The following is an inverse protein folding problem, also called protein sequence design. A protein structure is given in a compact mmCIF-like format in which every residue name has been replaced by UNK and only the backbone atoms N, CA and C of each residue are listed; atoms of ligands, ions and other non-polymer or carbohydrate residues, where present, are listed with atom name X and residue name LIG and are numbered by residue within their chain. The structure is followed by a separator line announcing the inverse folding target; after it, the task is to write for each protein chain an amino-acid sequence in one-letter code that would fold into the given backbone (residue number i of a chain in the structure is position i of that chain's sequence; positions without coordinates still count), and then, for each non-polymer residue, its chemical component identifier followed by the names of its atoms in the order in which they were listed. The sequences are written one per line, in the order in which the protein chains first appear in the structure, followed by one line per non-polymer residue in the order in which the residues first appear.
data_IF_283005073814
#
_entry.id   IF_283005073814
#
_cell.length_a   1.000
_cell.length_b   1.000
_cell.length_c   1.000
_cell.angle_alpha   90.00
_cell.angle_beta   90.00
_cell.angle_gamma   90.00
#
_symmetry.space_group_name_H-M   'P 1'
#
loop_
_entity.id
_entity.type
_entity.pdbx_description
1 polymer ?
#
# COMPACT_ATOMS: atom_id res chain seq x y z
N UNK A 1 -24.07 6.76 6.02
CA UNK A 1 -24.34 5.93 4.60
C UNK A 1 -25.53 5.30 5.00
N UNK A 2 -26.38 5.73 4.02
CA UNK A 2 -27.53 4.97 4.25
C UNK A 2 -28.09 3.97 3.04
N UNK A 3 -27.43 2.51 3.35
CA UNK A 3 -27.47 1.39 2.29
C UNK A 3 -28.92 0.96 2.14
N UNK A 4 -29.52 0.58 1.29
CA UNK A 4 -30.97 0.57 0.81
C UNK A 4 -30.51 -1.35 1.69
N UNK A 5 -32.00 -1.97 1.68
CA UNK A 5 -32.14 -3.01 2.13
C UNK A 5 -32.17 -4.33 1.08
N UNK A 6 -32.66 -3.86 -0.20
CA UNK A 6 -33.43 -4.63 -0.92
C UNK A 6 -33.15 -3.86 -2.33
N UNK A 7 -32.36 -4.49 -3.35
CA UNK A 7 -32.44 -3.35 -4.91
C UNK A 7 -31.32 -2.31 -4.73
N UNK A 8 -30.33 -3.15 -3.83
CA UNK A 8 -29.30 -1.59 -3.47
C UNK A 8 -28.81 -1.14 -4.91
N UNK A 9 -28.95 -1.27 -6.05
CA UNK A 9 -28.57 -1.16 -7.72
C UNK A 9 -29.21 -0.18 -7.78
N UNK A 10 -30.80 0.38 -7.32
CA UNK A 10 -31.64 1.37 -7.88
C UNK A 10 -30.99 2.41 -7.45
N UNK A 11 -31.08 3.73 -7.80
CA UNK A 11 -30.23 5.14 -7.57
C UNK A 11 -32.06 5.86 -6.98
N UNK A 12 -32.44 5.67 -7.43
CA UNK A 12 -34.35 6.54 -7.09
C UNK A 12 -34.09 5.81 -5.14
N UNK A 13 -33.66 5.06 -4.83
CA UNK A 13 -33.82 4.54 -3.42
C UNK A 13 -32.75 5.46 -2.89
N UNK A 14 -32.13 6.00 -3.33
CA UNK A 14 -30.87 7.00 -2.56
C UNK A 14 -31.01 8.87 -2.94
N UNK A 15 -31.97 8.77 -3.93
CA UNK A 15 -32.33 10.36 -3.76
C UNK A 15 -32.81 11.29 -2.86
N UNK A 16 -33.46 10.91 -1.56
CA UNK A 16 -33.94 11.72 -0.34
C UNK A 16 -32.61 11.83 0.35
N UNK A 17 -31.27 11.08 -0.10
CA UNK A 17 -29.92 11.26 0.58
C UNK A 17 -29.21 12.56 -0.37
N UNK A 18 -29.20 12.79 -1.33
CA UNK A 18 -28.75 13.64 -1.90
C UNK A 18 -28.49 14.65 -1.30
N UNK A 19 -29.10 15.37 -0.96
CA UNK A 19 -29.20 16.92 -0.24
C UNK A 19 -28.52 16.58 1.92
N UNK A 20 -27.97 15.61 1.91
CA UNK A 20 -27.56 15.12 3.17
C UNK A 20 -26.09 15.24 3.25
N UNK A 21 -25.23 15.47 2.13
CA UNK A 21 -24.17 16.07 1.75
C UNK A 21 -24.28 17.43 0.43
N UNK A 22 -22.81 18.11 1.73
CA UNK A 22 -22.58 19.21 1.17
C UNK A 22 -21.76 19.28 -0.02
N UNK A 23 -22.15 19.27 -1.13
CA UNK A 23 -21.33 19.43 -2.67
C UNK A 23 -21.04 20.31 -3.42
N UNK A 24 -21.22 21.63 -2.74
CA UNK A 24 -21.10 23.23 -3.18
C UNK A 24 -19.94 23.44 -3.86
N UNK A 25 -19.96 23.61 -4.95
CA UNK A 25 -18.35 24.05 -6.24
C UNK A 25 -18.07 22.68 -6.52
N UNK A 26 -18.41 21.19 -6.28
CA UNK A 26 -18.07 20.28 -6.87
C UNK A 26 -18.85 20.08 -8.08
N UNK A 27 -17.95 19.97 -8.97
CA UNK A 27 -19.28 18.94 -10.10
C UNK A 27 -19.23 17.59 -10.53
N UNK A 28 -20.47 17.04 -10.61
CA UNK A 28 -20.23 15.87 -10.96
C UNK A 28 -19.66 15.30 -12.60
N UNK A 29 -19.07 14.27 -13.13
CA UNK A 29 -19.03 13.02 -12.18
C UNK A 29 -17.78 13.86 -11.18
N UNK A 30 -17.68 13.45 -10.18
CA UNK A 30 -16.15 13.73 -9.28
C UNK A 30 -15.00 13.46 -9.66
N UNK A 31 -14.01 14.42 -9.98
CA UNK A 31 -12.76 14.30 -10.33
C UNK A 31 -11.93 13.62 -9.50
N UNK A 32 -11.35 12.59 -9.97
CA UNK A 32 -10.32 12.02 -8.89
C UNK A 32 -8.90 12.54 -8.78
N UNK A 33 -9.12 14.19 -8.02
CA UNK A 33 -8.32 15.15 -7.37
C UNK A 33 -8.23 15.19 -5.78
N UNK A 34 -7.52 14.90 -4.96
CA UNK A 34 -7.27 15.20 -3.27
C UNK A 34 -7.85 16.29 -2.85
N UNK A 35 -7.51 16.93 -3.93
CA UNK A 35 -7.97 18.93 -3.13
C UNK A 35 -9.39 18.52 -3.33
N UNK A 36 -10.30 18.13 -4.47
CA UNK A 36 -11.68 17.70 -4.61
C UNK A 36 -12.22 16.91 -3.05
N UNK A 37 -11.42 15.75 -2.33
CA UNK A 37 -11.65 15.17 -1.82
C UNK A 37 -11.17 15.74 -0.17
N UNK A 38 -10.34 16.26 0.13
CA UNK A 38 -10.15 17.56 0.84
C UNK A 38 -11.12 18.19 0.98
N UNK A 39 -12.09 19.17 0.34
CA UNK A 39 -12.77 19.83 -0.25
C UNK A 39 -14.09 19.54 0.55
N UNK A 40 -14.16 18.00 -0.12
CA UNK A 40 -15.47 17.57 0.36
C UNK A 40 -15.59 17.12 2.00
N UNK A 41 -14.36 16.55 2.48
CA UNK A 41 -14.34 16.35 4.05
C UNK A 41 -14.17 17.50 5.02
N UNK A 42 -13.67 18.93 4.20
CA UNK A 42 -14.40 20.53 4.88
C UNK A 42 -15.23 20.67 5.09
N UNK A 43 -15.98 20.28 3.83
CA UNK A 43 -17.99 20.69 3.76
C UNK A 43 -18.40 19.20 4.42
N UNK A 44 -18.31 18.46 5.00
CA UNK A 44 -18.99 17.39 5.77
C UNK A 44 -17.81 16.75 6.69
N UNK A 45 -18.28 17.55 7.97
CA UNK A 45 -16.97 17.04 9.19
C UNK A 45 -16.93 16.06 9.78
N UNK A 46 -18.66 15.65 9.54
CA UNK A 46 -19.20 13.99 9.89
C UNK A 46 -18.81 12.95 9.27
N UNK A 47 -17.99 12.93 8.12
CA UNK A 47 -17.98 12.31 6.48
C UNK A 47 -16.77 11.95 6.84
N UNK A 48 -16.42 10.88 7.51
CA UNK A 48 -15.06 10.48 7.11
C UNK A 48 -15.06 9.00 6.04
N UNK A 49 -13.69 9.29 5.46
CA UNK A 49 -13.74 8.00 3.89
C UNK A 49 -12.32 8.34 3.76
N UNK A 50 -12.20 6.87 2.74
CA UNK A 50 -11.33 6.41 2.56
C UNK A 50 -11.68 6.01 0.40
N UNK A 51 -10.71 6.69 -0.52
CA UNK A 51 -10.89 6.62 -1.88
C UNK A 51 -9.76 5.36 -2.01
N UNK A 52 -9.92 4.12 -2.72
CA UNK A 52 -8.63 2.75 -3.09
C UNK A 52 -9.19 2.99 -4.63
N UNK A 53 -8.00 2.42 -5.38
CA UNK A 53 -7.98 1.79 -6.64
C UNK A 53 -7.58 0.91 -7.17
N UNK A 54 -8.15 -0.03 -8.22
CA UNK A 54 -7.33 -0.77 -8.90
C UNK A 54 -6.33 -0.59 -10.05
N UNK A 55 -5.14 -1.10 -9.83
CA UNK A 55 -3.80 -1.06 -10.95
C UNK A 55 -4.13 -2.34 -10.96
N UNK A 56 -3.75 -2.49 -12.66
CA UNK A 56 -2.87 -3.43 -13.11
C UNK A 56 -1.74 -3.71 -12.97
N UNK A 57 -1.21 -4.65 -12.83
CA UNK A 57 0.32 -4.61 -12.51
C UNK A 57 0.65 -6.08 -13.46
N UNK A 58 1.82 -6.07 -14.38
CA UNK A 58 2.54 -6.76 -14.98
C UNK A 58 3.39 -7.00 -14.19
N UNK A 59 3.27 -8.60 -13.66
CA UNK A 59 4.31 -8.82 -13.09
C UNK A 59 4.76 -9.94 -14.28
N UNK A 60 6.13 -9.67 -14.76
CA UNK A 60 6.88 -10.34 -15.23
C UNK A 60 7.09 -11.46 -15.16
N UNK A 61 6.93 -12.86 -16.07
CA UNK A 61 8.07 -13.77 -15.36
C UNK A 61 8.82 -13.75 -15.46
N UNK A 62 9.97 -13.46 -14.06
CA UNK A 62 11.29 -13.50 -13.99
C UNK A 62 11.91 -15.02 -14.78
N UNK A 63 11.49 -15.58 -15.56
CA UNK A 63 11.90 -17.05 -15.82
C UNK A 63 11.97 -16.52 -17.25
N UNK A 64 13.10 -16.96 -17.75
CA UNK A 64 13.64 -16.44 -19.55
C UNK A 64 13.09 -17.55 -20.11
N UNK A 65 12.87 -18.72 -19.52
CA UNK A 65 11.91 -19.87 -20.85
C UNK A 65 9.97 -19.93 -20.91
N UNK A 66 9.37 -19.19 -19.85
CA UNK A 66 7.88 -18.79 -19.48
C UNK A 66 7.81 -17.64 -20.18
N UNK A 67 8.29 -16.42 -21.11
CA UNK A 67 8.12 -15.55 -21.61
C UNK A 67 7.07 -15.25 -21.90
N UNK A 68 5.71 -16.37 -22.81
CA UNK A 68 4.76 -15.88 -22.81
C UNK A 68 3.14 -16.05 -21.69
N UNK A 69 3.72 -16.03 -21.11
CA UNK A 69 2.14 -15.74 -19.64
C UNK A 69 2.66 -14.47 -19.40
N UNK A 70 2.16 -13.12 -19.82
CA UNK A 70 1.97 -11.87 -19.19
C UNK A 70 0.28 -12.50 -17.79
N UNK A 71 0.35 -12.98 -16.55
CA UNK A 71 -0.59 -12.89 -15.90
C UNK A 71 -0.65 -11.70 -15.28
N UNK A 72 -1.91 -10.67 -16.28
CA UNK A 72 -2.24 -9.55 -15.35
C UNK A 72 -2.90 -9.40 -14.23
N UNK A 73 -1.90 -8.82 -13.09
CA UNK A 73 -2.27 -8.94 -12.20
C UNK A 73 -3.07 -7.73 -11.51
N UNK A 74 -4.40 -7.71 -10.63
CA UNK A 74 -5.00 -6.68 -10.15
C UNK A 74 -4.45 -6.27 -8.53
N UNK A 75 -3.73 -5.14 -8.36
CA UNK A 75 -3.53 -4.50 -6.94
C UNK A 75 -4.40 -3.52 -6.66
N UNK A 76 -4.90 -3.44 -5.19
CA UNK A 76 -5.61 -2.49 -4.70
C UNK A 76 -4.46 -1.55 -4.08
N UNK A 77 -4.59 -0.31 -3.96
CA UNK A 77 -3.91 0.66 -3.49
C UNK A 77 -4.83 2.04 -2.97
N UNK A 78 -4.62 2.86 -1.90
CA UNK A 78 -4.86 3.34 -1.37
C UNK A 78 -4.66 5.09 -2.27
N UNK A 79 -5.99 5.31 -2.90
CA UNK A 79 -5.82 6.82 -3.15
C UNK A 79 -5.51 7.90 -2.60
N UNK A 80 -6.90 8.07 -1.36
CA UNK A 80 -6.93 8.49 -0.64
C UNK A 80 -7.37 8.12 0.37
N UNK A 81 -7.04 8.58 1.43
CA UNK A 81 -7.20 8.15 2.65
C UNK A 81 -7.56 9.16 3.86
N UNK A 82 -8.69 8.95 4.48
CA UNK A 82 -8.92 9.85 5.90
C UNK A 82 -7.54 10.06 7.02
N UNK A 83 -7.44 10.84 7.29
CA UNK A 83 -6.34 10.99 8.26
C UNK A 83 -6.29 11.24 9.71
N UNK A 84 -7.40 10.95 9.75
CA UNK A 84 -7.62 10.94 11.40
C UNK A 84 -8.02 9.43 11.45
N UNK A 85 -8.50 8.95 11.33
CA UNK A 85 -9.19 7.35 11.45
C UNK A 85 -9.34 6.30 9.82
N UNK A 86 -8.30 6.14 9.13
CA UNK A 86 -8.85 5.43 7.85
C UNK A 86 -9.14 4.05 8.07
N UNK A 87 -9.06 3.20 9.33
CA UNK A 87 -9.62 2.54 9.83
C UNK A 87 -10.93 2.40 9.81
N UNK A 88 -11.49 3.11 10.60
CA UNK A 88 -13.12 3.37 10.96
C UNK A 88 -13.86 4.32 9.81
N UNK A 89 -12.93 4.65 9.17
CA UNK A 89 -14.16 5.52 8.19
C UNK A 89 -14.74 4.36 6.45
N UNK A 90 -15.75 4.87 6.14
CA UNK A 90 -15.99 4.61 4.94
C UNK A 90 -15.08 4.38 3.84
N UNK A 91 -15.20 2.76 3.39
CA UNK A 91 -14.28 2.79 2.43
C UNK A 91 -14.56 2.63 0.87
N UNK A 92 -14.28 3.14 -0.39
CA UNK A 92 -14.64 2.89 -1.55
C UNK A 92 -13.35 2.84 -2.65
N UNK A 93 -14.14 1.79 -3.77
CA UNK A 93 -13.13 1.78 -4.36
C UNK A 93 -13.51 2.04 -5.99
N UNK A 94 -12.63 3.27 -6.52
CA UNK A 94 -12.91 3.56 -8.01
C UNK A 94 -12.70 2.16 -8.90
N UNK A 95 -13.43 1.48 -9.53
CA UNK A 95 -13.85 0.76 -10.72
C UNK A 95 -14.06 1.19 -12.01
N UNK A 96 -13.74 1.73 -12.68
CA UNK A 96 -14.40 1.94 -14.20
C UNK A 96 -14.96 3.13 -14.43
N UNK A 97 -14.23 4.41 -13.59
CA UNK A 97 -15.46 5.42 -13.41
C UNK A 97 -16.67 5.85 -12.01
N UNK A 98 -16.84 4.47 -11.59
CA UNK A 98 -17.47 4.47 -10.54
C UNK A 98 -17.06 4.00 -9.31
N UNK A 99 -17.60 4.83 -8.15
CA UNK A 99 -16.99 4.59 -6.75
C UNK A 99 -18.09 3.57 -6.36
N UNK A 100 -17.22 2.28 -5.99
CA UNK A 100 -18.57 1.27 -5.26
C UNK A 100 -17.80 1.44 -3.89
N UNK A 101 -18.98 1.03 -2.84
CA UNK A 101 -19.06 1.29 -1.64
C UNK A 101 -18.29 -0.30 -1.04
N UNK A 102 -17.12 -0.72 -0.74
CA UNK A 102 -16.45 -1.96 0.39
C UNK A 102 -16.90 -1.86 1.51
N UNK A 103 -17.29 -3.30 1.75
CA UNK A 103 -18.11 -3.73 2.94
C UNK A 103 -17.00 -4.45 3.79
N UNK A 104 -16.41 -5.42 3.08
CA UNK A 104 -15.29 -5.98 3.48
C UNK A 104 -14.27 -5.94 2.67
N UNK A 105 -13.42 -5.34 3.57
CA UNK A 105 -11.99 -4.93 2.89
C UNK A 105 -11.21 -6.58 2.91
N UNK A 106 -11.29 -7.18 4.04
CA UNK A 106 -11.20 -8.89 3.79
C UNK A 106 -11.02 -9.17 2.73
N UNK A 107 -12.57 -9.16 2.23
CA UNK A 107 -12.79 -9.54 0.91
C UNK A 107 -12.40 -9.84 0.11
N UNK A 108 -12.28 -8.11 -0.31
CA UNK A 108 -11.56 -7.36 -1.44
C UNK A 108 -10.00 -8.08 -1.69
N UNK A 109 -9.54 -8.26 -0.79
CA UNK A 109 -8.30 -8.76 -0.80
C UNK A 109 -7.75 -10.31 -0.50
N UNK A 110 -9.07 -11.10 -0.69
CA UNK A 110 -9.35 -12.40 0.11
C UNK A 110 -7.84 -12.92 -0.78
N UNK A 111 -8.07 -12.99 -2.19
CA UNK A 111 -6.66 -14.17 -2.70
C UNK A 111 -5.47 -13.33 -2.82
N UNK A 112 -5.36 -12.56 -2.39
CA UNK A 112 -3.99 -11.66 -2.31
C UNK A 112 -2.91 -12.75 -1.38
N UNK A 113 -3.27 -13.70 -0.50
CA UNK A 113 -2.09 -14.44 0.02
C UNK A 113 -3.16 -16.01 -0.53
N UNK A 114 -2.37 -17.32 0.18
CA UNK A 114 -2.87 -18.55 0.14
C UNK A 114 -3.19 -18.79 1.75
N UNK A 115 -3.61 -17.58 2.48
CA UNK A 115 -4.37 -18.03 3.58
C UNK A 115 -6.21 -17.82 3.18
N UNK A 116 -6.60 -18.60 3.73
CA UNK A 116 -8.17 -18.42 2.98
C UNK A 116 -8.96 -17.73 4.18
N UNK A 117 -8.58 -17.29 5.16
CA UNK A 117 -9.15 -16.90 6.57
C UNK A 117 -9.46 -15.39 6.42
N UNK A 118 -10.16 -15.22 7.40
CA UNK A 118 -10.70 -13.60 7.54
C UNK A 118 -9.06 -12.49 7.63
N UNK A 119 -8.96 -11.77 7.20
CA UNK A 119 -7.44 -10.48 7.36
C UNK A 119 -8.06 -9.38 7.98
N UNK A 120 -7.16 -9.40 9.12
CA UNK A 120 -7.30 -7.96 9.74
C UNK A 120 -5.92 -6.74 9.10
N UNK A 121 -6.52 -6.23 7.94
CA UNK A 121 -5.99 -5.55 7.73
C UNK A 121 -5.90 -4.24 7.83
N UNK A 122 -4.32 -3.47 7.91
CA UNK A 122 -4.16 -2.03 8.14
C UNK A 122 -4.68 -1.48 7.00
N UNK A 123 -5.52 -0.53 7.13
CA UNK A 123 -6.10 0.39 5.64
C UNK A 123 -4.20 1.72 5.35
N UNK A 124 -3.71 2.03 6.18
CA UNK A 124 -2.87 2.97 6.36
C UNK A 124 -1.61 1.97 5.16
N UNK A 125 -0.69 0.70 5.79
CA UNK A 125 0.46 0.25 5.29
C UNK A 125 -0.05 -1.20 4.57
N UNK A 126 -1.17 -1.37 5.12
CA UNK A 126 -1.59 -2.81 3.94
C UNK A 126 -1.03 -4.30 4.64
N UNK A 127 -0.44 -3.89 5.79
CA UNK A 127 -0.22 -4.73 6.65
C UNK A 127 -1.70 -5.68 7.22
N UNK A 128 -1.33 -7.40 6.74
CA UNK A 128 -2.59 -8.12 7.49
C UNK A 128 -1.85 -8.97 8.86
N UNK A 129 -2.60 -8.71 9.34
CA UNK A 129 -2.56 -9.18 10.99
C UNK A 129 -3.48 -10.74 10.87
N UNK A 130 -3.37 -11.52 11.92
CA UNK A 130 -4.47 -12.98 11.98
C UNK A 130 -5.35 -12.97 13.20
N UNK A 131 -4.89 -11.80 13.50
CA UNK A 131 -5.94 -11.27 14.60
C UNK A 131 -6.38 -10.08 14.72
N UNK A 132 -7.52 -9.15 15.22
CA UNK A 132 -8.10 -8.00 15.48
C UNK A 132 -7.15 -7.49 16.77
N UNK A 133 -6.53 -8.04 17.82
CA UNK A 133 -6.21 -7.96 18.13
C UNK A 133 -4.65 -7.49 18.04
N UNK A 134 -3.76 -8.31 17.01
CA UNK A 134 -2.40 -7.72 16.67
C UNK A 134 -2.48 -6.62 15.73
N UNK A 135 -3.84 -6.39 15.05
CA UNK A 135 -4.00 -5.12 14.56
C UNK A 135 -3.93 -3.84 15.19
N UNK A 136 -4.65 -4.07 15.88
CA UNK A 136 -4.92 -3.22 17.09
C UNK A 136 -3.39 -2.20 17.60
N UNK A 137 -2.77 -3.42 17.96
CA UNK A 137 -1.09 -3.27 18.48
C UNK A 137 -0.36 -2.56 17.03
N UNK A 138 -0.26 -3.58 15.93
CA UNK A 138 -0.08 -2.81 15.14
C UNK A 138 0.07 -1.41 14.58
N UNK A 139 -1.53 -0.68 15.05
CA UNK A 139 -1.86 0.67 14.79
C UNK A 139 -1.07 1.69 15.32
N UNK A 140 -1.21 1.24 16.88
CA UNK A 140 -0.48 2.29 17.60
C UNK A 140 0.87 2.40 17.25
N UNK A 141 1.63 1.41 16.63
CA UNK A 141 2.85 1.93 15.98
C UNK A 141 3.01 2.83 14.74
N UNK A 142 1.97 2.30 13.93
CA UNK A 142 1.49 2.62 12.34
C UNK A 142 0.70 3.92 12.25
N UNK A 143 0.33 4.56 13.05
CA UNK A 143 -0.06 5.87 13.11
C UNK A 143 1.03 6.83 13.50
N UNK A 144 2.35 6.25 14.62
CA UNK A 144 3.18 7.61 14.46
C UNK A 144 4.10 7.85 13.21
N UNK A 145 3.82 7.09 12.63
CA UNK A 145 4.71 7.34 11.07
C UNK A 145 3.71 8.76 10.55
N UNK A 146 4.33 9.58 10.77
CA UNK A 146 3.68 10.86 10.53
C UNK A 146 3.54 10.92 8.60
N UNK A 147 4.40 10.00 7.82
CA UNK A 147 3.75 9.84 6.48
C UNK A 147 3.31 8.14 6.62
N UNK A 148 1.95 8.33 6.07
CA UNK A 148 1.60 6.93 5.15
C UNK A 148 2.73 6.42 4.34
N UNK A 149 2.81 5.35 4.49
CA UNK A 149 4.04 5.11 3.09
C UNK A 149 3.32 4.85 1.88
N UNK A 150 2.37 5.97 1.66
CA UNK A 150 2.20 6.47 0.18
C UNK A 150 3.30 6.15 -0.63
N UNK A 151 3.04 4.69 -1.68
CA UNK A 151 3.48 4.43 -2.75
C UNK A 151 3.82 6.28 -3.54
N UNK A 152 4.42 6.86 -3.48
CA UNK A 152 4.13 8.55 -4.51
C UNK A 152 4.36 7.35 -5.84
N UNK A 153 3.96 7.03 -6.66
CA UNK A 153 3.88 6.93 -7.91
C UNK A 153 4.60 7.85 -9.06
N UNK A 154 5.43 7.99 -9.99
CA UNK A 154 5.76 9.14 -10.82
C UNK A 154 4.74 9.81 -11.21
N UNK A 155 5.18 11.17 -11.51
CA UNK A 155 4.15 11.74 -12.58
C UNK A 155 3.93 11.46 -13.98
N UNK A 156 2.75 10.61 -14.35
CA UNK A 156 2.40 10.88 -15.82
C UNK A 156 3.19 11.86 -16.30
N UNK A 157 3.79 11.25 -17.72
CA UNK A 157 4.04 12.14 -18.69
C UNK A 157 3.45 13.24 -19.25
N UNK A 158 2.00 12.54 -19.96
CA UNK A 158 1.32 14.08 -20.32
C UNK A 158 0.29 14.66 -19.53
N UNK A 159 0.02 14.22 -18.05
CA UNK A 159 -0.93 14.65 -17.30
C UNK A 159 -0.44 15.14 -15.98
N UNK A 160 1.01 15.18 -15.60
CA UNK A 160 1.31 15.70 -14.72
C UNK A 160 0.97 15.27 -13.31
N UNK A 161 -0.51 14.55 -13.15
CA UNK A 161 -0.64 13.46 -11.78
C UNK A 161 0.09 12.24 -11.54
N UNK A 162 0.27 12.34 -10.01
CA UNK A 162 1.06 11.40 -9.42
C UNK A 162 0.25 10.20 -9.23
N UNK A 163 -0.39 9.41 -10.35
CA UNK A 163 -1.74 8.31 -10.24
C UNK A 163 -1.47 7.25 -10.85
N UNK A 164 -1.09 6.07 -10.54
CA UNK A 164 -0.86 4.73 -10.50
C UNK A 164 -1.28 4.04 -12.01
N UNK A 165 -1.88 4.38 -12.28
CA UNK A 165 -2.69 4.75 -14.10
C UNK A 165 -3.48 6.12 -14.13
N UNK A 166 -3.44 6.71 -14.73
CA UNK A 166 -3.61 7.83 -15.14
C UNK A 166 -4.92 7.76 -15.20
N UNK A 167 -6.20 7.68 -14.56
CA UNK A 167 -7.34 7.20 -15.71
C UNK A 167 -7.90 8.32 -16.59
N UNK A 168 -7.16 9.32 -16.47
CA UNK A 168 -7.49 10.32 -17.73
C UNK A 168 -6.93 10.35 -19.18
N UNK A 169 -5.74 9.27 -19.30
CA UNK A 169 -4.50 8.81 -20.30
C UNK A 169 -4.79 7.59 -20.18
N UNK A 170 -4.90 6.17 -19.68
CA UNK A 170 -4.64 5.07 -19.35
C UNK A 170 -3.38 4.79 -19.37
N UNK A 171 -2.10 5.69 -19.53
CA UNK A 171 -0.93 5.46 -20.14
C UNK A 171 -0.19 5.58 -18.03
N UNK A 172 0.52 4.32 -18.03
CA UNK A 172 0.74 3.91 -16.29
C UNK A 172 2.37 4.83 -16.11
N UNK A 173 2.35 5.70 -14.98
CA UNK A 173 3.59 6.25 -14.83
C UNK A 173 4.64 5.75 -13.92
N UNK A 174 5.09 4.29 -15.14
CA UNK A 174 5.92 3.09 -15.09
C UNK A 174 7.50 3.23 -14.91
N UNK A 175 7.79 3.10 -13.60
CA UNK A 175 9.12 3.45 -13.48
C UNK A 175 9.53 2.30 -13.95
N UNK A 176 10.29 1.73 -15.19
CA UNK A 176 10.97 0.49 -15.69
C UNK A 176 12.45 0.49 -16.06
N UNK A 177 13.60 0.40 -14.96
CA UNK A 177 14.82 0.32 -15.86
C UNK A 177 14.83 -0.09 -16.77
N UNK A 178 15.04 0.52 -17.71
CA UNK A 178 15.29 0.02 -19.62
C UNK A 178 16.40 0.09 -19.57
N UNK A 179 17.58 0.54 -18.69
CA UNK A 179 18.80 1.09 -19.30
C UNK A 179 20.10 -0.05 -18.36
N UNK A 180 19.77 -1.38 -18.63
CA UNK A 180 20.52 -2.06 -17.65
C UNK A 180 22.17 -1.87 -17.60
N UNK A 181 22.23 -1.87 -18.96
CA UNK A 181 23.70 -1.40 -19.82
C UNK A 181 24.24 0.25 -18.58
N UNK A 182 23.23 1.14 -18.00
CA UNK A 182 24.02 1.97 -17.64
C UNK A 182 23.81 2.36 -16.44
N UNK A 183 23.80 0.91 -15.71
CA UNK A 183 24.03 0.65 -14.28
C UNK A 183 25.41 1.68 -14.01
N UNK A 184 25.96 2.00 -13.23
CA UNK A 184 27.23 2.90 -12.69
C UNK A 184 28.09 1.43 -12.25
N UNK A 185 29.01 1.06 -12.75
CA UNK A 185 30.50 0.31 -12.60
C UNK A 185 30.31 0.79 -11.08
N UNK A 186 30.12 -0.24 -10.12
CA UNK A 186 30.17 -0.27 -8.82
C UNK A 186 31.75 0.10 -8.43
N UNK A 187 32.16 1.17 -8.13
CA UNK A 187 34.23 1.61 -8.42
C UNK A 187 33.96 0.90 -7.32
N UNK A 188 33.73 0.82 -6.18
CA UNK A 188 33.72 0.25 -5.09
C UNK A 188 32.90 -1.15 -3.86
N UNK A 189 33.03 -2.39 -4.10
CA UNK A 189 32.63 -3.26 -3.29
C UNK A 189 33.17 -3.08 -1.94
N UNK A 190 32.33 -3.23 -1.23
CA UNK A 190 32.53 -3.55 0.43
C UNK A 190 31.78 -5.31 0.45
N UNK A 191 32.24 -6.10 0.45
CA UNK A 191 32.21 -7.52 1.47
C UNK A 191 32.30 -7.53 2.89
N UNK A 192 31.30 -7.91 3.86
CA UNK A 192 31.48 -7.60 4.80
C UNK A 192 30.65 -8.79 5.82
N UNK A 193 31.24 -10.07 6.46
CA UNK A 193 31.14 -11.30 7.07
C UNK A 193 31.02 -10.85 8.12
N UNK A 194 30.43 -11.06 9.18
CA UNK A 194 29.82 -10.94 10.20
C UNK A 194 29.73 -12.15 11.71
N UNK A 195 30.76 -12.42 12.51
CA UNK A 195 30.62 -13.66 13.14
C UNK A 195 29.90 -13.36 14.49
N UNK A 196 29.25 -14.26 15.28
CA UNK A 196 28.29 -13.80 16.37
C UNK A 196 28.77 -15.16 17.22
N UNK A 197 28.58 -14.67 18.62
CA UNK A 197 28.44 -15.94 19.42
C UNK A 197 27.18 -15.75 20.08
N UNK A 198 26.38 -17.03 19.90
CA UNK A 198 24.67 -16.90 20.52
C UNK A 198 25.15 -17.76 21.96
N UNK A 199 24.50 -16.29 22.40
CA UNK A 199 24.64 -16.74 24.00
C UNK A 199 23.24 -16.90 24.22
N UNK A 200 23.03 -18.54 24.88
CA UNK A 200 21.37 -18.45 25.20
C UNK A 200 20.79 -17.68 25.83
N UNK A 201 19.66 -16.94 25.77
CA UNK A 201 19.29 -16.19 26.90
C UNK A 201 17.92 -17.08 27.74
N UNK A 202 18.25 -17.09 29.18
CA UNK A 202 17.30 -17.62 30.09
C UNK A 202 16.10 -17.01 29.87
N UNK A 203 14.85 -17.62 29.00
CA UNK A 203 13.42 -17.41 29.18
C UNK A 203 12.88 -16.73 30.53
N UNK A 204 12.83 -15.62 29.91
CA UNK A 204 12.23 -14.42 31.26
C UNK A 204 10.89 -14.90 31.00
N UNK A 205 10.02 -15.86 31.76
CA UNK A 205 8.80 -15.82 32.05
C UNK A 205 7.92 -14.11 32.94
N UNK A 206 8.08 -13.36 31.46
CA UNK A 206 7.35 -12.18 31.73
C UNK A 206 6.32 -11.84 30.58
N UNK A 207 5.48 -12.15 31.08
CA UNK A 207 4.02 -11.81 29.74
C UNK A 207 3.84 -12.46 28.63
N UNK A 208 2.74 -12.35 28.29
CA UNK A 208 1.77 -13.36 27.18
C UNK A 208 2.69 -12.92 25.87
N UNK A 209 3.51 -12.89 25.75
CA UNK A 209 4.50 -12.60 24.47
C UNK A 209 4.96 -13.57 23.54
N UNK A 210 4.15 -14.26 22.42
CA UNK A 210 4.80 -14.80 21.67
C UNK A 210 5.91 -15.62 21.15
N UNK A 211 6.67 -14.32 21.57
CA UNK A 211 7.56 -13.99 20.66
C UNK A 211 9.04 -14.31 21.89
N UNK A 212 9.47 -15.46 22.07
CA UNK A 212 10.44 -15.66 22.69
C UNK A 212 11.74 -15.51 22.42
N UNK A 213 12.70 -14.41 23.34
CA UNK A 213 13.89 -14.16 22.81
C UNK A 213 14.88 -15.60 22.86
N UNK A 214 15.45 -15.83 22.40
CA UNK A 214 16.10 -17.61 22.27
C UNK A 214 17.63 -17.28 22.28
N UNK A 215 18.24 -16.71 21.69
CA UNK A 215 19.35 -16.24 21.54
C UNK A 215 19.75 -14.67 21.28
N UNK A 216 20.82 -14.72 22.23
CA UNK A 216 21.67 -12.90 22.39
C UNK A 216 23.05 -13.11 21.58
N UNK A 217 23.02 -12.43 20.29
CA UNK A 217 23.82 -12.29 19.46
C UNK A 217 24.94 -11.41 19.76
N UNK A 218 25.75 -11.71 20.38
CA UNK A 218 27.07 -11.41 21.19
C UNK A 218 27.83 -10.99 19.50
N UNK A 219 28.55 -9.94 18.73
CA UNK A 219 29.26 -9.83 17.84
C UNK A 219 30.44 -10.27 18.54
N UNK A 220 31.57 -10.84 17.53
CA UNK A 220 32.63 -11.67 17.84
C UNK A 220 33.58 -11.17 17.17
N UNK A 221 33.50 -11.54 15.83
CA UNK A 221 34.65 -10.66 14.90
C UNK A 221 33.95 -9.81 13.63
N UNK A 222 34.40 -9.26 12.63
CA UNK A 222 33.94 -9.21 11.60
C UNK A 222 35.06 -9.72 10.64
N UNK A 223 35.10 -10.01 9.22
CA UNK A 223 35.83 -10.06 8.44
C UNK A 223 35.28 -8.73 7.23
N UNK A 224 35.74 -7.83 6.51
CA UNK A 224 35.85 -7.15 5.71
C UNK A 224 36.71 -7.11 4.52
N UNK A 225 35.83 -7.35 3.23
CA UNK A 225 37.04 -7.43 1.89
C UNK A 225 36.45 -6.06 1.37
N UNK A 226 37.67 -4.98 0.70
CA UNK A 226 36.88 -3.70 0.23
C UNK A 226 37.68 -4.45 -1.41
N UNK A 227 37.11 -4.24 -2.24
CA UNK A 227 36.97 -4.93 -3.81
C UNK A 227 36.60 -3.54 -4.65
N UNK A 228 37.95 -3.22 -4.98
CA UNK A 228 38.14 -1.66 -5.98
C UNK A 228 37.90 -2.36 -7.65
N UNK A 229 37.45 -1.71 -8.34
CA UNK A 229 37.31 -2.11 -9.90
C UNK A 229 38.58 -1.70 -10.37
N UNK A 230 39.57 -2.77 -10.73
CA UNK A 230 40.90 -2.72 -11.54
C UNK A 230 40.74 -1.33 -12.31
N UNK A 231 40.13 -0.95 -12.97
CA UNK A 231 39.81 0.33 -13.54
C UNK A 231 39.99 1.68 -13.03
N UNK A 232 39.72 1.82 -12.01
CA UNK A 232 40.10 2.61 -10.31
C UNK A 232 41.46 2.69 -9.41
N UNK A 233 42.29 1.42 -9.71
CA UNK A 233 42.96 1.15 -8.72
C UNK A 233 44.34 2.10 -9.19
N UNK A 234 44.48 3.30 -10.14
CA UNK A 234 45.20 4.09 -10.63
C UNK A 234 45.37 5.32 -10.55
N UNK A 235 43.94 6.02 -9.77
CA UNK A 235 43.83 7.42 -9.57
C UNK A 235 44.28 8.23 -8.12
#
# INVERSE_FOLDING_TARGET
MNPAEFHRERPHQYEQFMNEVNMNGISFPVAMDKSIFRKIRLQNPEIHFNVFTIINTEEGNQDPEKKDSIEESKTVIPFDLDPEDPQSAFTSILNDGHFVWIRSFSGLIFDSTRHEQKKWICKNCFHMSSSEHHLSVHRQDCSTVPYQQRRKFPKCKKCLQSNPQCLNCQESATLRFSQFWTQQKIPVMIVADFESFLQKTIPMAVGNTSRQKLQKHIPAAFGVQVIFDPEYESL
#
